data_IF_566170959078
#
_entry.id   IF_566170959078
#
_cell.length_a   1.000
_cell.length_b   1.000
_cell.length_c   1.000
_cell.angle_alpha   90.00
_cell.angle_beta   90.00
_cell.angle_gamma   90.00
#
_symmetry.space_group_name_H-M   'P 1'
#
loop_
_entity.id
_entity.type
_entity.pdbx_description
1 polymer ?
#
# COMPACT_ATOMS: atom_id res chain seq x y z
N UNK A 1 -15.44 35.79 7.64
CA UNK A 1 -15.14 34.83 7.30
C UNK A 1 -16.69 33.96 6.79
N UNK A 2 -16.01 33.01 5.71
CA UNK A 2 -16.98 32.29 5.21
C UNK A 2 -16.95 31.03 5.48
N UNK A 3 -18.19 30.75 5.64
CA UNK A 3 -18.78 28.97 6.32
C UNK A 3 -18.47 28.35 5.54
N UNK A 4 -17.44 27.02 5.09
CA UNK A 4 -17.41 26.01 4.59
C UNK A 4 -18.64 25.17 4.65
N UNK A 5 -19.49 24.67 3.50
CA UNK A 5 -20.60 24.44 3.04
C UNK A 5 -19.96 22.88 2.71
N UNK A 6 -20.12 21.39 3.36
CA UNK A 6 -19.96 20.35 3.31
C UNK A 6 -20.77 19.47 2.37
N UNK A 7 -20.57 18.93 1.48
CA UNK A 7 -21.10 18.53 0.33
C UNK A 7 -21.37 17.42 0.88
N UNK A 8 -22.74 16.96 1.33
CA UNK A 8 -23.12 15.54 1.38
C UNK A 8 -22.91 15.21 -0.19
N UNK A 9 -22.25 13.81 -0.64
CA UNK A 9 -22.69 13.03 -1.98
C UNK A 9 -22.87 11.65 -1.75
N UNK A 10 -24.21 11.08 -2.48
CA UNK A 10 -24.43 9.94 -2.49
C UNK A 10 -24.24 8.78 -3.44
N UNK A 11 -23.65 7.49 -2.95
CA UNK A 11 -23.35 6.85 -4.46
C UNK A 11 -24.56 6.12 -5.05
N UNK A 12 -25.07 5.96 -6.41
CA UNK A 12 -25.79 5.79 -7.12
C UNK A 12 -25.65 3.93 -6.79
N UNK A 13 -26.93 3.58 -6.03
CA UNK A 13 -27.52 2.33 -5.84
C UNK A 13 -27.38 1.47 -7.09
N UNK A 14 -26.40 0.53 -7.88
CA UNK A 14 -26.39 -0.28 -9.10
C UNK A 14 -26.55 -1.95 -8.48
N UNK A 15 -28.02 -2.25 -8.80
CA UNK A 15 -28.46 -3.32 -8.97
C UNK A 15 -27.21 -4.19 -10.20
N UNK A 16 -26.66 -5.20 -8.61
CA UNK A 16 -25.90 -6.11 -9.72
C UNK A 16 -26.27 -7.23 -9.95
N UNK A 17 -27.08 -7.52 -11.04
CA UNK A 17 -27.05 -9.01 -11.40
C UNK A 17 -25.99 -9.85 -11.27
N UNK A 18 -25.80 -10.84 -10.25
CA UNK A 18 -25.47 -11.89 -9.53
C UNK A 18 -25.54 -13.48 -10.61
N UNK A 19 -25.29 -13.53 -11.93
CA UNK A 19 -25.02 -14.93 -12.35
C UNK A 19 -23.93 -15.46 -11.97
N UNK A 20 -24.35 -16.80 -11.26
CA UNK A 20 -23.97 -17.95 -10.80
C UNK A 20 -23.58 -18.74 -12.08
N UNK A 21 -22.06 -18.69 -12.54
CA UNK A 21 -21.84 -19.97 -13.47
C UNK A 21 -21.68 -20.86 -12.59
N UNK A 22 -21.64 -22.27 -12.46
CA UNK A 22 -21.45 -23.30 -11.98
C UNK A 22 -20.54 -23.91 -13.50
N UNK A 23 -19.05 -24.11 -12.83
CA UNK A 23 -17.68 -24.82 -13.39
C UNK A 23 -16.74 -25.68 -12.51
N UNK A 24 -16.90 -26.90 -12.44
CA UNK A 24 -16.08 -27.77 -11.56
C UNK A 24 -15.04 -27.82 -12.95
N UNK A 25 -14.16 -28.48 -12.73
CA UNK A 25 -13.12 -29.01 -13.29
C UNK A 25 -11.69 -28.39 -13.54
N UNK A 26 -11.09 -28.41 -13.11
CA UNK A 26 -9.13 -28.65 -13.78
C UNK A 26 -8.26 -28.79 -12.64
N UNK A 27 -7.44 -30.11 -12.60
CA UNK A 27 -6.51 -30.69 -11.44
C UNK A 27 -5.38 -30.49 -12.54
N UNK A 28 -4.85 -29.53 -12.02
CA UNK A 28 -3.27 -30.02 -13.35
C UNK A 28 -2.19 -29.69 -12.03
N UNK A 29 -1.44 -30.74 -12.50
CA UNK A 29 -0.29 -30.54 -11.65
C UNK A 29 1.08 -30.41 -11.93
N UNK A 30 1.80 -29.30 -11.60
CA UNK A 30 2.91 -28.76 -11.87
C UNK A 30 4.51 -29.47 -11.05
N UNK A 31 4.78 -29.99 -11.43
CA UNK A 31 5.89 -30.42 -10.81
C UNK A 31 7.06 -29.92 -11.00
N UNK A 32 7.70 -29.23 -10.39
CA UNK A 32 8.89 -28.15 -11.05
C UNK A 32 10.00 -28.91 -10.24
N UNK A 33 10.95 -29.06 -10.82
CA UNK A 33 12.29 -29.76 -10.75
C UNK A 33 13.31 -28.90 -9.90
N UNK A 34 13.88 -28.79 -8.96
CA UNK A 34 14.73 -28.28 -8.40
C UNK A 34 15.99 -28.49 -9.14
N UNK A 35 16.90 -27.12 -9.53
CA UNK A 35 18.00 -27.07 -9.80
C UNK A 35 18.69 -25.92 -8.66
N UNK A 36 19.80 -26.87 -8.04
CA UNK A 36 20.82 -26.22 -7.38
C UNK A 36 21.45 -25.19 -7.77
N UNK A 37 21.54 -23.48 -7.65
CA UNK A 37 22.71 -22.78 -7.68
C UNK A 37 22.64 -22.48 -6.43
N UNK A 38 23.94 -22.43 -5.55
CA UNK A 38 24.20 -21.85 -4.60
C UNK A 38 25.33 -21.13 -4.81
N UNK A 39 24.89 -19.54 -4.08
CA UNK A 39 26.00 -19.09 -4.12
C UNK A 39 25.35 -17.70 -3.49
N UNK A 40 26.21 -17.26 -1.96
CA UNK A 40 25.79 -16.25 -1.21
C UNK A 40 25.66 -14.49 -1.43
N UNK A 41 24.25 -14.61 -1.15
CA UNK A 41 24.40 -12.38 -0.77
C UNK A 41 23.18 -12.56 0.47
N UNK A 42 23.87 -12.62 1.44
CA UNK A 42 22.92 -12.32 2.96
C UNK A 42 21.89 -11.18 2.73
N UNK A 43 20.85 -11.64 2.53
CA UNK A 43 19.83 -10.88 2.81
C UNK A 43 19.40 -11.05 4.07
N UNK A 44 19.87 -10.59 4.96
CA UNK A 44 19.61 -10.62 6.57
C UNK A 44 18.72 -9.56 6.92
N UNK A 45 17.49 -8.81 6.72
CA UNK A 45 16.74 -8.18 7.37
C UNK A 45 14.86 -8.77 6.52
N UNK A 46 14.78 -10.12 7.05
CA UNK A 46 13.05 -10.36 7.16
C UNK A 46 12.04 -9.46 8.06
N UNK A 47 11.85 -8.42 7.28
CA UNK A 47 10.58 -7.37 7.48
C UNK A 47 9.78 -7.97 7.13
N UNK A 48 9.04 -9.01 7.42
CA UNK A 48 7.53 -9.40 7.44
C UNK A 48 7.08 -9.01 8.37
N UNK A 49 5.75 -8.14 8.40
CA UNK A 49 4.69 -8.02 8.53
C UNK A 49 3.92 -9.98 8.63
N UNK A 50 3.97 -10.23 9.39
CA UNK A 50 3.27 -11.50 9.44
C UNK A 50 1.79 -11.26 9.99
N UNK A 51 0.82 -10.85 8.99
CA UNK A 51 -0.05 -11.86 8.96
C UNK A 51 -0.36 -12.87 8.69
N UNK A 52 -0.33 -13.70 9.31
CA UNK A 52 -0.31 -15.33 8.82
C UNK A 52 -1.70 -15.37 7.86
N UNK A 53 -1.84 -15.18 7.00
CA UNK A 53 -3.01 -16.25 5.92
C UNK A 53 -2.99 -17.57 6.29
N UNK A 54 -3.52 -18.26 7.04
CA UNK A 54 -3.50 -19.82 7.00
C UNK A 54 -4.68 -19.79 6.40
N UNK A 55 -4.18 -20.54 4.81
CA UNK A 55 -5.01 -21.44 4.19
C UNK A 55 -5.70 -22.63 5.21
N UNK A 56 -7.29 -22.80 5.22
CA UNK A 56 -7.76 -23.67 5.81
C UNK A 56 -7.49 -24.93 7.14
N UNK A 57 -7.41 -24.63 8.41
CA UNK A 57 -7.70 -25.66 9.30
C UNK A 57 -8.15 -24.92 10.61
N UNK A 58 -7.52 -24.11 11.19
CA UNK A 58 -7.26 -23.26 12.25
C UNK A 58 -8.53 -22.62 12.05
N UNK A 59 -9.72 -22.57 12.25
CA UNK A 59 -10.85 -21.40 13.24
C UNK A 59 -10.12 -20.92 14.61
N UNK A 60 -9.53 -20.14 14.86
CA UNK A 60 -9.36 -19.38 16.08
C UNK A 60 -9.76 -17.94 15.70
N UNK A 61 -11.17 -18.00 15.84
CA UNK A 61 -11.16 -16.66 16.14
C UNK A 61 -10.48 -15.61 16.77
N UNK A 62 -9.66 -14.91 16.48
CA UNK A 62 -8.76 -13.73 16.73
C UNK A 62 -9.86 -13.12 16.74
N UNK A 63 -10.89 -12.91 17.71
CA UNK A 63 -11.24 -11.75 18.48
C UNK A 63 -10.39 -11.40 19.72
N UNK A 64 -9.39 -10.62 19.01
CA UNK A 64 -8.90 -9.41 19.98
C UNK A 64 -9.92 -8.26 20.83
N UNK A 65 -10.10 -8.93 22.08
CA UNK A 65 -11.28 -7.68 22.84
C UNK A 65 -10.27 -6.69 22.84
N UNK A 66 -10.43 -5.80 21.68
CA UNK A 66 -9.78 -4.36 21.82
C UNK A 66 -9.78 -3.51 22.87
N UNK A 67 -10.99 -3.75 23.42
CA UNK A 67 -11.54 -3.08 24.48
C UNK A 67 -10.75 -3.62 25.83
N UNK A 68 -10.25 -4.85 26.08
CA UNK A 68 -8.89 -5.58 26.88
C UNK A 68 -7.87 -4.62 27.21
N UNK A 69 -7.35 -3.96 26.39
CA UNK A 69 -6.10 -3.29 26.23
C UNK A 69 -6.32 -1.36 26.04
N UNK A 70 -7.80 -1.00 26.37
CA UNK A 70 -8.08 0.60 26.23
C UNK A 70 -7.87 0.75 24.45
N UNK A 71 -7.57 -0.31 23.44
CA UNK A 71 -7.29 0.85 22.72
C UNK A 71 -8.38 0.96 21.20
N UNK A 72 -8.57 2.08 20.81
CA UNK A 72 -10.01 2.54 20.63
C UNK A 72 -9.17 3.13 18.57
N UNK A 73 -10.38 2.38 17.74
CA UNK A 73 -10.33 2.74 16.72
C UNK A 73 -10.69 4.42 16.04
N UNK A 74 -11.06 5.12 17.14
CA UNK A 74 -11.19 6.33 16.90
C UNK A 74 -10.11 7.48 17.11
N UNK A 75 -8.94 6.94 17.71
CA UNK A 75 -7.53 7.29 18.03
C UNK A 75 -6.37 6.66 17.45
N UNK A 76 -5.22 7.13 17.50
CA UNK A 76 -3.98 6.57 17.18
C UNK A 76 -3.62 5.56 17.93
N UNK A 77 -4.16 5.32 19.23
CA UNK A 77 -3.79 3.94 19.94
C UNK A 77 -3.33 2.63 19.81
N UNK A 78 -4.47 2.14 18.80
CA UNK A 78 -4.34 1.01 17.79
C UNK A 78 -3.06 1.23 16.57
N UNK A 79 -2.64 2.37 16.08
CA UNK A 79 -1.48 2.19 15.36
C UNK A 79 -0.50 2.10 15.95
N UNK A 80 -0.43 3.17 17.35
CA UNK A 80 0.97 2.91 18.01
C UNK A 80 1.34 1.67 18.42
N UNK A 81 0.00 1.04 18.96
CA UNK A 81 0.22 -0.53 19.53
C UNK A 81 0.74 -1.79 18.55
N UNK A 82 0.23 -1.60 17.32
CA UNK A 82 1.09 -2.24 16.27
C UNK A 82 2.41 -1.26 15.94
N UNK A 83 2.89 -0.35 15.98
CA UNK A 83 3.94 0.46 15.35
C UNK A 83 4.83 -0.22 16.91
N UNK A 84 4.75 0.06 17.93
CA UNK A 84 5.58 -0.64 19.01
C UNK A 84 6.19 -2.19 18.88
N UNK A 85 5.06 -2.96 18.22
CA UNK A 85 5.02 -4.19 18.27
C UNK A 85 6.49 -4.74 17.38
N UNK A 86 7.06 -3.58 16.71
CA UNK A 86 8.52 -3.51 16.21
C UNK A 86 9.64 -2.87 16.76
N UNK A 87 9.80 -3.13 18.66
CA UNK A 87 10.33 -2.28 18.74
C UNK A 87 11.40 -3.16 19.73
N UNK A 88 11.04 -4.42 19.90
CA UNK A 88 11.55 -5.88 20.02
C UNK A 88 12.90 -5.93 18.46
N UNK A 89 12.76 -4.69 17.53
CA UNK A 89 13.82 -5.41 16.23
C UNK A 89 14.76 -4.50 17.13
N UNK A 90 14.79 -3.43 17.63
CA UNK A 90 15.09 -1.97 17.20
C UNK A 90 16.89 -2.19 17.46
N UNK A 91 17.61 -3.06 18.18
CA UNK A 91 19.32 -3.25 17.95
C UNK A 91 19.33 -3.70 16.76
N UNK A 92 18.35 -4.77 15.64
CA UNK A 92 19.03 -4.62 14.54
C UNK A 92 18.61 -3.97 13.80
N UNK A 93 17.82 -3.29 13.68
CA UNK A 93 17.59 -1.95 12.79
C UNK A 93 19.26 -1.01 13.00
N UNK A 94 19.23 -0.82 14.52
CA UNK A 94 20.46 0.16 14.64
C UNK A 94 21.70 -0.72 13.96
N UNK A 95 21.99 -2.07 13.88
CA UNK A 95 22.94 -2.67 13.42
C UNK A 95 23.26 -2.74 11.67
N UNK A 96 21.88 -2.92 11.12
CA UNK A 96 21.55 -2.42 9.90
C UNK A 96 21.66 -1.18 9.39
N UNK A 97 21.43 -0.56 10.11
CA UNK A 97 21.58 1.15 10.11
C UNK A 97 23.65 1.08 10.23
N UNK A 98 24.23 1.06 10.75
CA UNK A 98 25.59 0.74 10.79
C UNK A 98 26.65 -0.25 9.73
N UNK A 99 25.63 -0.78 9.56
CA UNK A 99 26.88 -2.28 8.33
C UNK A 99 25.92 -1.84 6.80
N UNK A 100 25.17 -1.68 6.30
CA UNK A 100 24.37 -1.63 5.40
C UNK A 100 24.54 -0.36 5.02
N UNK A 101 24.75 -0.35 3.48
CA UNK A 101 24.61 0.77 2.42
C UNK A 101 23.39 1.22 2.50
N UNK A 102 22.65 0.33 1.51
CA UNK A 102 21.53 0.22 0.98
C UNK A 102 19.98 -0.56 2.38
N UNK A 103 19.26 0.48 2.20
CA UNK A 103 18.37 -0.09 3.29
C UNK A 103 17.06 -0.24 2.17
N UNK A 104 16.44 -1.25 2.37
CA UNK A 104 14.77 -1.59 2.37
C UNK A 104 13.79 -2.07 3.39
N UNK A 105 13.00 -0.87 3.45
CA UNK A 105 11.90 -1.37 4.33
C UNK A 105 10.29 -1.53 3.77
N UNK A 106 9.71 -2.15 4.52
CA UNK A 106 8.62 -2.84 4.07
C UNK A 106 7.55 -2.79 4.51
N UNK A 107 5.84 -2.51 4.39
CA UNK A 107 4.95 -2.51 4.45
C UNK A 107 4.12 -3.15 4.27
N UNK A 108 2.22 -3.17 4.60
CA UNK A 108 1.69 -3.58 3.99
C UNK A 108 1.11 -2.07 3.16
N UNK A 109 0.66 -1.69 4.62
CA UNK A 109 0.08 0.12 4.38
C UNK A 109 0.59 1.24 3.90
N UNK A 110 0.04 1.93 3.14
CA UNK A 110 0.28 3.21 2.55
C UNK A 110 1.04 4.14 3.86
N UNK A 111 2.07 4.25 3.41
CA UNK A 111 3.07 5.03 4.87
C UNK A 111 2.72 6.92 4.96
N UNK A 112 2.61 7.24 3.68
CA UNK A 112 2.38 8.64 3.27
C UNK A 112 0.63 8.75 2.73
N UNK A 113 -0.05 9.97 2.79
CA UNK A 113 -1.02 10.58 2.43
C UNK A 113 -0.72 10.90 1.03
N UNK A 114 0.20 11.42 0.16
CA UNK A 114 0.77 11.74 -0.99
C UNK A 114 1.16 10.86 -1.93
N UNK A 115 1.32 9.21 -1.02
CA UNK A 115 1.24 7.63 -2.60
C UNK A 115 0.00 7.71 -2.10
N UNK A 116 -1.21 8.16 -2.45
CA UNK A 116 -2.48 7.74 -2.49
C UNK A 116 -3.11 8.78 -3.50
N UNK A 117 -3.99 8.82 -4.74
CA UNK A 117 -4.32 9.66 -4.95
C UNK A 117 -5.18 10.52 -3.94
N UNK A 118 -5.75 11.67 -4.58
CA UNK A 118 -6.33 13.07 -4.12
C UNK A 118 -7.74 12.05 -3.79
N UNK A 119 -8.66 12.55 -2.75
CA UNK A 119 -9.97 11.81 -2.50
C UNK A 119 -11.15 12.06 -3.87
N UNK A 120 -10.68 12.77 -4.40
CA UNK A 120 -11.99 13.49 -5.07
C UNK A 120 -11.42 12.66 -6.91
N UNK A 121 -10.41 11.43 -6.83
CA UNK A 121 -10.04 10.82 -7.75
C UNK A 121 -10.37 9.39 -7.42
N UNK A 122 -10.61 9.17 -6.27
CA UNK A 122 -11.39 7.49 -5.91
C UNK A 122 -12.24 7.42 -5.89
N UNK A 123 -12.63 6.22 -6.48
CA UNK A 123 -14.27 5.31 -6.10
C UNK A 123 -14.52 5.44 -4.89
N UNK A 124 -13.86 5.29 -4.25
CA UNK A 124 -13.65 4.66 -2.55
C UNK A 124 -13.26 5.99 -1.72
N UNK A 125 -13.99 6.76 -1.55
CA UNK A 125 -13.74 8.25 -1.35
C UNK A 125 -13.18 7.63 0.58
N UNK A 126 -13.54 6.74 1.44
CA UNK A 126 -13.24 6.32 2.65
C UNK A 126 -12.08 5.71 2.64
N UNK A 127 -11.14 5.52 1.48
CA UNK A 127 -9.73 4.57 1.42
C UNK A 127 -8.66 5.55 2.23
N UNK A 128 -8.40 6.77 1.70
CA UNK A 128 -7.02 7.35 2.68
C UNK A 128 -7.52 7.32 4.76
N UNK A 129 -8.86 6.96 4.87
CA UNK A 129 -8.85 7.13 6.18
C UNK A 129 -8.55 5.41 6.45
N UNK A 130 -8.05 4.39 5.75
CA UNK A 130 -7.79 3.02 6.53
C UNK A 130 -6.49 2.44 5.55
N UNK A 131 -6.09 3.73 5.11
CA UNK A 131 -4.87 2.55 4.04
C UNK A 131 -3.41 2.68 5.13
N UNK A 132 -2.99 3.60 6.04
CA UNK A 132 -2.06 4.20 6.64
C UNK A 132 -2.15 4.59 7.77
N UNK A 133 -0.83 4.95 8.94
CA UNK A 133 -0.59 5.83 10.23
C UNK A 133 0.46 6.12 10.56
N UNK A 134 0.21 7.82 10.55
CA UNK A 134 1.04 8.72 10.96
C UNK A 134 2.66 7.51 11.38
N UNK A 135 2.19 7.41 12.56
CA UNK A 135 3.12 6.04 13.24
C UNK A 135 3.82 5.64 12.73
N UNK A 136 3.77 4.41 11.25
CA UNK A 136 4.35 4.26 9.85
C UNK A 136 4.92 5.25 9.40
N UNK A 137 5.10 6.17 9.07
CA UNK A 137 5.82 7.03 8.61
C UNK A 137 6.90 7.65 9.67
N UNK A 138 7.12 7.76 10.86
CA UNK A 138 7.59 7.87 11.67
C UNK A 138 8.92 6.57 11.68
N UNK A 139 8.08 6.04 11.73
CA UNK A 139 8.98 4.93 11.79
C UNK A 139 9.55 4.13 10.81
N UNK A 140 9.36 4.40 9.69
CA UNK A 140 10.13 4.80 8.18
C UNK A 140 11.23 5.78 8.11
N UNK A 141 10.62 6.78 8.99
CA UNK A 141 11.78 8.85 9.19
C UNK A 141 13.11 7.71 10.28
N UNK A 142 12.61 6.94 11.32
CA UNK A 142 13.58 6.79 12.49
C UNK A 142 14.52 5.75 11.70
N UNK A 143 14.05 4.98 10.95
CA UNK A 143 15.00 4.05 10.31
C UNK A 143 16.38 4.79 8.63
N UNK A 144 15.39 5.83 7.76
CA UNK A 144 15.86 6.12 6.94
C UNK A 144 16.62 7.88 7.24
N UNK A 145 15.85 8.09 8.76
CA UNK A 145 16.32 10.06 8.30
C UNK A 145 15.08 10.76 7.68
N UNK A 146 15.31 12.09 8.35
CA UNK A 146 14.43 12.95 7.63
C UNK A 146 14.16 13.25 6.03
N UNK A 147 15.41 12.77 5.41
CA UNK A 147 15.52 12.98 4.15
C UNK A 147 16.24 11.82 3.66
N UNK A 148 15.78 10.54 3.74
CA UNK A 148 16.56 9.28 3.32
C UNK A 148 18.36 9.62 3.75
N UNK A 149 19.14 8.41 3.65
CA UNK A 149 20.10 8.21 3.48
C UNK A 149 20.81 8.85 2.54
N UNK A 150 22.33 9.16 2.66
CA UNK A 150 23.32 10.34 1.98
C UNK A 150 23.68 9.10 0.58
N UNK A 151 22.76 9.14 -0.81
CA UNK A 151 23.00 8.30 -1.75
C UNK A 151 21.85 7.68 -2.72
N UNK A 152 20.85 8.17 -2.40
CA UNK A 152 19.51 7.35 -2.46
C UNK A 152 19.15 5.83 -2.19
N UNK A 153 19.90 5.91 -1.78
CA UNK A 153 20.26 3.84 -0.58
C UNK A 153 19.00 3.62 0.14
N UNK A 154 17.84 5.09 0.35
CA UNK A 154 16.71 4.40 0.80
C UNK A 154 15.52 3.86 0.09
N UNK A 155 15.02 3.17 0.59
CA UNK A 155 13.70 1.97 -0.25
C UNK A 155 12.97 1.98 0.69
N UNK A 156 11.33 2.17 0.73
CA UNK A 156 10.34 1.64 0.94
C UNK A 156 9.32 0.97 0.06
N UNK A 157 9.12 -0.28 0.42
CA UNK A 157 8.18 -1.21 -0.32
C UNK A 157 6.80 -1.13 0.42
N UNK A 158 5.67 -0.70 -0.43
CA UNK A 158 4.24 -0.65 0.53
C UNK A 158 3.26 -1.58 -0.50
N UNK A 159 1.82 -1.42 0.18
CA UNK A 159 1.06 -2.07 -1.01
C UNK A 159 -0.45 -1.35 -0.56
N UNK A 160 -1.40 -2.64 -0.21
CA UNK A 160 -2.79 -2.24 0.00
C UNK A 160 -3.98 -1.66 -0.99
N UNK A 161 -3.31 -0.52 -1.33
CA UNK A 161 -4.14 -0.14 -2.34
C UNK A 161 -4.27 -0.09 -3.46
N UNK A 162 -3.49 -0.99 -4.21
CA UNK A 162 -3.46 -1.68 -5.69
C UNK A 162 -2.99 -0.52 -6.35
N UNK A 163 -2.75 0.69 -6.37
CA UNK A 163 -2.11 1.57 -6.95
C UNK A 163 -1.24 1.35 -7.54
N UNK A 164 -0.10 1.15 -8.60
CA UNK A 164 1.34 1.14 -9.10
C UNK A 164 1.91 2.40 -9.10
N UNK A 165 3.10 2.50 -7.97
CA UNK A 165 3.78 3.57 -7.16
C UNK A 165 5.37 3.54 -7.47
N UNK A 166 6.02 4.76 -8.16
CA UNK A 166 7.37 4.94 -7.76
C UNK A 166 7.60 6.45 -7.71
N UNK A 167 8.04 6.42 -6.64
CA UNK A 167 8.79 7.93 -6.33
C UNK A 167 9.32 7.86 -5.66
N UNK A 168 10.16 8.97 -5.90
CA UNK A 168 11.13 10.08 -4.56
C UNK A 168 10.44 10.75 -3.83
N UNK A 169 10.83 10.25 -2.13
CA UNK A 169 9.59 11.80 -1.75
C UNK A 169 10.90 11.56 -0.35
N UNK A 170 11.38 12.92 -0.17
CA UNK A 170 11.93 13.28 1.04
C UNK A 170 13.12 12.47 0.96
N UNK A 171 13.85 11.86 -0.01
CA UNK A 171 14.98 11.28 -0.30
C UNK A 171 14.93 9.57 -0.25
N UNK A 172 13.99 9.27 0.15
CA UNK A 172 13.30 7.88 0.33
C UNK A 172 12.38 7.30 -1.21
N UNK A 173 12.80 6.24 -2.05
CA UNK A 173 12.38 5.76 -3.00
C UNK A 173 11.08 4.98 -2.19
N UNK A 174 9.65 4.98 -2.62
CA UNK A 174 8.62 4.22 -2.44
C UNK A 174 7.88 3.53 -3.18
N UNK A 175 8.17 2.90 -3.57
CA UNK A 175 7.58 1.89 -4.45
C UNK A 175 6.38 0.87 -3.94
N UNK A 176 5.36 1.01 -4.74
CA UNK A 176 4.06 -0.29 -4.44
C UNK A 176 4.01 -0.64 -6.28
N UNK A 177 4.48 -2.33 -6.20
CA UNK A 177 4.15 -2.81 -7.65
C UNK A 177 3.14 -4.03 -7.34
N UNK A 178 1.75 -3.33 -7.38
CA UNK A 178 0.77 -4.70 -6.53
C UNK A 178 0.42 -5.12 -7.95
N UNK A 179 -0.25 -6.78 -7.44
CA UNK A 179 -0.28 -8.07 -8.13
C UNK A 179 -1.71 -7.63 -8.83
N UNK A 180 -2.80 -6.71 -7.39
CA UNK A 180 -4.13 -6.71 -7.93
C UNK A 180 -4.86 -7.63 -8.14
N UNK A 181 -6.19 -7.45 -8.30
CA UNK A 181 -7.15 -8.66 -8.87
C UNK A 181 -7.30 -8.72 -10.24
N UNK A 182 -7.48 -9.91 -10.73
CA UNK A 182 -7.55 -10.23 -11.59
C UNK A 182 -8.00 -9.08 -13.04
N UNK A 183 -9.66 -8.90 -12.74
CA UNK A 183 -9.70 -7.50 -13.34
C UNK A 183 -8.74 -6.28 -13.42
N UNK A 184 -8.45 -6.12 -12.37
CA UNK A 184 -7.52 -4.68 -12.44
C UNK A 184 -6.35 -4.71 -13.05
N UNK A 185 -5.52 -6.40 -13.30
CA UNK A 185 -4.44 -7.03 -13.97
C UNK A 185 -4.52 -6.57 -15.44
N UNK A 186 -5.96 -7.00 -15.85
CA UNK A 186 -6.29 -6.70 -17.28
C UNK A 186 -6.04 -5.29 -17.70
N UNK A 187 -5.79 -4.44 -16.98
CA UNK A 187 -5.73 -2.79 -17.73
C UNK A 187 -4.46 -2.48 -17.20
N UNK A 188 -3.17 -3.24 -16.76
CA UNK A 188 -1.86 -3.09 -17.05
C UNK A 188 -1.15 -3.32 -17.64
N UNK A 189 0.09 -3.25 -17.90
CA UNK A 189 1.17 -3.86 -18.57
C UNK A 189 0.96 -5.56 -19.32
N UNK A 190 0.44 -5.33 -20.44
CA UNK A 190 0.60 -7.00 -21.01
C UNK A 190 -0.91 -7.40 -20.34
N UNK A 191 -2.23 -7.23 -19.77
CA UNK A 191 -2.98 -7.77 -19.11
C UNK A 191 -2.92 -8.45 -17.83
N UNK A 192 -1.64 -8.63 -17.75
CA UNK A 192 -1.01 -9.31 -16.29
C UNK A 192 -0.66 -10.97 -16.86
N UNK A 193 -0.41 -11.81 -18.03
CA UNK A 193 -0.01 -12.41 -18.70
C UNK A 193 1.36 -12.20 -18.61
N UNK A 194 2.19 -13.28 -17.97
CA UNK A 194 3.54 -13.40 -18.04
C UNK A 194 4.21 -12.23 -17.10
N UNK A 195 3.41 -11.48 -16.02
CA UNK A 195 3.77 -10.77 -14.88
C UNK A 195 4.88 -10.92 -14.33
N UNK A 196 6.10 -11.31 -14.22
CA UNK A 196 6.86 -11.58 -13.35
C UNK A 196 7.11 -10.90 -11.76
N UNK A 197 7.28 -11.10 -10.45
CA UNK A 197 7.70 -9.86 -9.55
C UNK A 197 8.59 -9.05 -10.15
N UNK A 198 8.46 -7.49 -9.88
CA UNK A 198 9.34 -6.73 -9.55
C UNK A 198 10.69 -6.85 -8.86
N UNK A 199 11.28 -7.08 -9.49
CA UNK A 199 13.16 -7.47 -9.37
C UNK A 199 13.11 -6.13 -8.58
N UNK A 200 13.35 -5.46 -7.72
CA UNK A 200 13.58 -4.02 -7.14
C UNK A 200 14.98 -4.04 -6.65
N UNK A 201 15.95 -4.89 -6.47
CA UNK A 201 17.37 -4.55 -5.88
C UNK A 201 17.54 -5.96 -6.51
N UNK A 202 19.14 -5.72 -7.04
CA UNK A 202 19.62 -6.92 -7.80
C UNK A 202 21.73 -6.29 -7.99
N UNK A 203 22.69 -6.91 -7.69
CA UNK A 203 23.76 -6.48 -8.16
C UNK A 203 24.59 -5.04 -7.53
N UNK A 204 24.15 -5.34 -6.37
CA UNK A 204 24.42 -4.04 -5.07
C UNK A 204 23.56 -2.65 -5.80
N UNK A 205 22.59 -2.98 -6.60
CA UNK A 205 21.94 -1.21 -7.12
C UNK A 205 20.11 -1.71 -7.35
N UNK A 206 19.30 -0.58 -6.85
CA UNK A 206 18.32 -0.74 -7.26
C UNK A 206 17.86 -0.67 -8.62
N UNK A 207 16.94 -1.35 -8.61
CA UNK A 207 16.34 -1.69 -10.08
C UNK A 207 16.10 0.32 -10.75
N UNK A 208 15.80 0.56 -12.12
CA UNK A 208 15.50 1.94 -12.73
C UNK A 208 13.83 1.60 -12.15
N UNK A 209 13.42 2.94 -12.13
CA UNK A 209 11.65 3.96 -12.26
C UNK A 209 11.02 2.58 -12.27
N UNK A 210 9.87 1.57 -11.86
CA UNK A 210 8.93 1.29 -12.10
C UNK A 210 7.72 2.01 -13.08
N UNK A 211 7.82 1.42 -14.43
CA UNK A 211 7.06 1.92 -14.98
C UNK A 211 5.95 0.80 -16.29
N UNK A 212 4.63 1.11 -16.40
CA UNK A 212 4.35 2.14 -16.18
C UNK A 212 3.62 2.59 -14.65
N UNK A 213 3.64 3.62 -13.69
CA UNK A 213 2.74 3.95 -12.78
C UNK A 213 2.39 5.24 -12.67
N UNK A 214 1.14 4.68 -13.19
CA UNK A 214 0.23 6.31 -14.04
C UNK A 214 -0.09 7.10 -12.67
N UNK A 215 -0.18 6.87 -11.64
CA UNK A 215 -0.62 7.42 -10.50
C UNK A 215 0.47 8.62 -10.00
N UNK A 216 1.82 8.05 -9.45
CA UNK A 216 3.21 8.83 -9.63
C UNK A 216 3.49 9.27 -11.02
N UNK A 217 3.24 8.81 -12.44
CA UNK A 217 3.79 9.89 -13.43
C UNK A 217 3.09 10.83 -13.33
N UNK A 218 1.31 10.88 -13.51
CA UNK A 218 0.74 12.01 -13.16
C UNK A 218 0.80 13.15 -11.90
N UNK A 219 1.55 12.72 -10.67
CA UNK A 219 1.88 13.32 -9.97
C UNK A 219 3.18 14.21 -10.53
N UNK A 220 4.22 13.45 -11.15
CA UNK A 220 4.97 13.97 -11.26
C UNK A 220 5.38 15.32 -12.51
N UNK A 221 4.03 15.34 -12.98
CA UNK A 221 3.71 16.45 -13.84
C UNK A 221 2.91 17.70 -13.70
N UNK A 222 1.61 16.91 -12.29
CA UNK A 222 0.71 17.59 -11.80
C UNK A 222 1.07 17.65 -10.58
N UNK A 223 0.60 19.12 -9.88
CA UNK A 223 0.66 19.45 -8.63
C UNK A 223 -0.29 18.97 -8.24
N UNK A 224 -0.32 18.36 -6.21
CA UNK A 224 -1.19 17.93 -5.39
C UNK A 224 -1.99 19.38 -5.41
N UNK A 225 -3.67 18.87 -5.67
CA UNK A 225 -4.53 19.70 -5.20
C UNK A 225 -5.13 19.44 -4.16
N UNK A 226 -5.26 18.90 -2.81
CA UNK A 226 -5.75 18.17 -2.12
C UNK A 226 -7.04 18.57 -1.33
N UNK A 227 -7.00 20.37 -1.51
CA UNK A 227 -7.54 21.46 -1.09
C UNK A 227 -8.94 21.44 -1.83
N UNK A 228 -8.97 20.87 -3.17
CA UNK A 228 -10.01 20.95 -4.43
C UNK A 228 -10.98 19.72 -4.03
N UNK A 229 -12.10 19.53 -3.52
CA UNK A 229 -12.91 19.04 -3.29
C UNK A 229 -13.86 18.59 -4.59
N UNK A 230 -14.09 18.97 -5.83
CA UNK A 230 -14.65 18.85 -7.16
C UNK A 230 -14.04 17.51 -7.24
N UNK A 231 -15.24 16.50 -7.48
CA UNK A 231 -15.06 15.28 -8.02
C UNK A 231 -14.44 14.97 -9.44
N UNK A 232 -13.44 14.52 -10.01
CA UNK A 232 -12.78 14.30 -11.38
C UNK A 232 -13.93 13.93 -12.11
N UNK A 233 -14.02 14.48 -13.85
CA UNK A 233 -15.17 13.94 -14.04
C UNK A 233 -15.53 12.27 -14.42
N UNK A 234 -14.26 11.31 -14.66
CA UNK A 234 -14.58 9.70 -14.18
C UNK A 234 -14.91 9.32 -12.91
N UNK A 235 -15.23 9.86 -12.07
CA UNK A 235 -16.04 9.66 -10.52
C UNK A 235 -16.81 10.27 -10.30
N UNK A 236 -17.18 11.24 -10.92
CA UNK A 236 -18.39 12.34 -10.79
C UNK A 236 -19.90 11.41 -11.24
N UNK A 237 -19.41 10.75 -12.34
CA UNK A 237 -20.80 9.66 -12.82
C UNK A 237 -20.90 8.90 -11.82
N UNK A 238 -20.59 8.47 -11.19
CA UNK A 238 -20.54 7.76 -10.61
C UNK A 238 -21.78 7.63 -9.30
N UNK A 239 -21.52 9.43 -9.06
CA UNK A 239 -22.53 9.90 -7.37
C UNK A 239 -23.65 10.64 -8.19
N UNK A 240 -24.68 10.95 -7.10
CA UNK A 240 -25.63 12.56 -7.48
C UNK A 240 -25.03 13.22 -6.35
N UNK A 241 -25.51 14.42 -7.01
CA UNK A 241 -25.37 15.40 -6.51
C UNK A 241 -26.76 15.29 -5.67
N UNK A 242 -26.95 15.33 -4.03
CA UNK A 242 -27.99 15.37 -3.32
C UNK A 242 -27.94 17.19 -2.50
N UNK A 243 -29.23 17.82 -3.05
CA UNK A 243 -29.45 19.18 -2.53
C UNK A 243 -29.36 18.87 -0.79
N UNK A 244 -28.35 19.70 -0.28
CA UNK A 244 -28.17 19.92 1.54
C UNK A 244 -29.93 20.56 1.80
N UNK A 245 -30.56 19.71 2.68
CA UNK A 245 -31.29 20.23 3.59
C UNK A 245 -30.64 20.34 4.29
N UNK A 246 -30.96 22.53 4.67
CA UNK A 246 -30.30 23.08 5.98
C UNK A 246 -31.25 22.32 7.01
N UNK A 247 -30.48 21.91 8.06
CA UNK A 247 -30.84 21.65 9.37
C UNK A 247 -30.71 22.41 10.29
#
# INVERSE_FOLDING_TARGET
MPSSKEQTITKKKVKRDIVHGNGKDFIGRYKIRRNRVAQAAQVNALFTLFVRWSTKSENRSWKISLNSFGLSSGDMSLASYFDAMNDKQMEVIKDVQMTCDHIITFSHFVPRQELCPEKRMLFYPNLPKIIGSDSLEDRIRSIHGAKGRKDASSCHVFGHTHFCWDAVVDGIRYVQAPLAYPRERKRRMNGGENWLPFCLYADNKFADRLNPCYWSDYYSANPRTPHNTELAPWVARFYKQTETIDV
#
